data_IF_019255746355
#
_entry.id   IF_019255746355
#
_cell.length_a   1.000
_cell.length_b   1.000
_cell.length_c   1.000
_cell.angle_alpha   90.00
_cell.angle_beta   90.00
_cell.angle_gamma   90.00
#
_symmetry.space_group_name_H-M   'P 1'
#
loop_
_entity.id
_entity.type
_entity.pdbx_description
1 polymer ?
#
# COMPACT_ATOMS: atom_id res chain seq x y z
N UNK A 1 -11.66 24.24 21.86
CA UNK A 1 -11.95 24.77 20.42
C UNK A 1 -13.05 23.50 20.77
N UNK A 2 -14.40 24.23 20.29
CA UNK A 2 -15.30 22.85 20.31
C UNK A 2 -15.75 22.35 18.84
N UNK A 3 -15.45 21.02 18.42
CA UNK A 3 -15.40 20.43 17.61
C UNK A 3 -17.03 19.57 16.92
N UNK A 4 -17.16 20.42 16.07
CA UNK A 4 -18.63 19.53 16.16
C UNK A 4 -18.63 18.18 15.81
N UNK A 5 -19.90 17.44 15.38
CA UNK A 5 -19.32 15.59 15.80
C UNK A 5 -19.23 15.66 13.43
N UNK A 6 -20.06 16.39 13.18
CA UNK A 6 -19.61 16.44 11.86
C UNK A 6 -18.22 16.48 11.24
N UNK A 7 -17.67 17.24 11.51
CA UNK A 7 -16.23 17.87 11.20
C UNK A 7 -15.42 17.03 11.94
N UNK A 8 -14.99 16.32 13.08
CA UNK A 8 -14.55 15.52 13.41
C UNK A 8 -14.89 13.78 12.47
N UNK A 9 -16.12 13.65 11.93
CA UNK A 9 -16.46 12.69 11.55
C UNK A 9 -15.76 12.85 9.76
N UNK A 10 -16.36 13.87 9.34
CA UNK A 10 -15.49 14.81 7.80
C UNK A 10 -14.01 13.86 8.15
N UNK A 11 -13.24 14.71 9.33
CA UNK A 11 -11.52 15.06 8.98
C UNK A 11 -11.41 13.65 9.05
N UNK A 12 -11.73 12.57 10.20
CA UNK A 12 -11.58 11.12 10.44
C UNK A 12 -11.49 10.01 8.78
N UNK A 13 -12.50 10.45 8.06
CA UNK A 13 -13.20 9.76 7.24
C UNK A 13 -12.10 9.90 5.82
N UNK A 14 -11.36 11.79 6.10
CA UNK A 14 -11.01 11.77 5.03
C UNK A 14 -9.58 11.72 5.12
N UNK A 15 -9.36 11.44 6.34
CA UNK A 15 -8.04 10.45 6.45
C UNK A 15 -7.57 9.25 6.37
N UNK A 16 -8.66 8.67 6.88
CA UNK A 16 -8.56 6.82 6.65
C UNK A 16 -8.77 6.70 4.81
N UNK A 17 -9.60 7.83 3.90
CA UNK A 17 -9.25 7.40 2.97
C UNK A 17 -8.42 8.22 1.91
N UNK A 18 -7.14 8.35 2.98
CA UNK A 18 -6.05 9.59 2.11
C UNK A 18 -5.98 10.54 1.23
N UNK A 19 -7.41 11.48 1.70
CA UNK A 19 -7.77 12.69 0.84
C UNK A 19 -7.44 13.98 0.84
N UNK A 20 -6.69 13.73 2.41
CA UNK A 20 -6.15 15.13 3.19
C UNK A 20 -7.00 16.50 2.94
N UNK A 21 -8.90 16.41 2.69
CA UNK A 21 -9.44 16.97 3.29
C UNK A 21 -9.62 17.29 4.93
N UNK A 22 -9.55 18.82 5.28
CA UNK A 22 -9.72 19.17 6.90
C UNK A 22 -10.82 19.99 6.38
N UNK A 23 -11.94 19.96 7.37
CA UNK A 23 -12.68 21.21 7.56
C UNK A 23 -12.03 21.97 8.72
N UNK A 24 -11.38 21.67 9.70
CA UNK A 24 -10.33 22.23 11.13
C UNK A 24 -9.45 22.11 10.31
N UNK A 25 -8.30 23.01 11.11
CA UNK A 25 -7.42 23.16 10.83
C UNK A 25 -6.58 22.06 11.89
N UNK A 26 -6.16 21.07 11.46
CA UNK A 26 -5.20 20.05 11.94
C UNK A 26 -4.09 20.47 12.94
N UNK A 27 -3.75 21.63 13.34
CA UNK A 27 -2.51 22.34 13.77
C UNK A 27 -3.13 22.53 15.25
N UNK A 28 -4.49 22.78 14.81
CA UNK A 28 -5.63 23.65 16.75
C UNK A 28 -5.69 22.33 17.25
N UNK A 29 -6.01 21.14 16.28
CA UNK A 29 -6.37 19.70 17.27
C UNK A 29 -5.16 19.54 18.29
N UNK A 30 -5.72 19.02 19.62
CA UNK A 30 -5.16 18.16 20.74
C UNK A 30 -3.62 16.95 19.65
N UNK A 31 -2.70 17.03 20.60
CA UNK A 31 -1.73 15.98 20.36
C UNK A 31 -2.04 15.11 20.21
N UNK A 32 -3.56 14.65 20.93
CA UNK A 32 -3.74 13.23 21.00
C UNK A 32 -4.26 12.98 20.06
N UNK A 33 -5.37 13.87 19.78
CA UNK A 33 -5.87 13.42 18.63
C UNK A 33 -5.03 13.29 17.02
N UNK A 34 -4.24 14.32 17.31
CA UNK A 34 -3.15 14.08 16.14
C UNK A 34 -2.45 12.86 16.04
N UNK A 35 -2.24 12.04 17.09
CA UNK A 35 -1.94 10.92 17.01
C UNK A 35 -2.47 9.74 16.99
N UNK A 36 -3.86 9.98 17.30
CA UNK A 36 -4.72 8.71 16.99
C UNK A 36 -5.18 9.30 14.99
N UNK A 37 -5.04 9.74 14.78
CA UNK A 37 -5.32 10.58 13.11
C UNK A 37 -3.47 9.82 12.72
N UNK A 38 -2.68 10.24 13.36
CA UNK A 38 -1.69 9.19 12.79
C UNK A 38 -1.57 7.85 12.53
N UNK A 39 -2.09 7.37 13.30
CA UNK A 39 -2.83 5.89 13.91
C UNK A 39 -3.69 5.22 12.39
N UNK A 40 -4.56 5.96 12.37
CA UNK A 40 -5.50 5.88 11.26
C UNK A 40 -4.88 5.99 9.69
N UNK A 41 -4.32 6.79 9.75
CA UNK A 41 -3.31 6.77 8.73
C UNK A 41 -2.33 5.71 8.31
N UNK A 42 -2.18 5.47 9.38
CA UNK A 42 -0.74 4.23 8.78
C UNK A 42 -1.72 3.02 8.51
N UNK A 43 -2.74 2.62 9.24
CA UNK A 43 -3.49 1.86 9.11
C UNK A 43 -4.10 1.57 7.92
N UNK A 44 -4.66 2.84 7.26
CA UNK A 44 -5.00 3.56 5.77
C UNK A 44 -4.09 2.79 4.69
N UNK A 45 -2.89 3.22 5.00
CA UNK A 45 -2.00 2.96 3.91
C UNK A 45 -1.52 1.61 3.76
N UNK A 46 -1.79 0.73 4.56
CA UNK A 46 -1.44 -0.82 4.19
C UNK A 46 -2.84 -1.25 3.50
N UNK A 47 -4.35 -0.92 3.82
CA UNK A 47 -5.32 -1.27 3.55
C UNK A 47 -5.66 -0.81 2.07
N UNK A 48 -5.41 0.47 1.66
CA UNK A 48 -4.90 0.66 0.57
C UNK A 48 -4.46 0.26 -0.50
N UNK A 49 -3.18 0.17 -0.26
CA UNK A 49 -2.38 -0.92 -1.15
C UNK A 49 -2.42 -2.14 -1.09
N UNK A 50 -2.93 -2.94 -0.14
CA UNK A 50 -3.19 -4.49 -0.17
C UNK A 50 -4.40 -4.78 -0.88
N UNK A 51 -5.47 -4.01 -0.80
CA UNK A 51 -7.35 -4.24 -0.98
C UNK A 51 -6.63 -4.45 -2.42
N UNK A 52 -6.15 -3.77 -3.59
CA UNK A 52 -6.34 -4.15 -4.50
C UNK A 52 -5.92 -5.60 -5.19
N UNK A 53 -4.57 -5.89 -4.55
CA UNK A 53 -3.71 -6.82 -4.52
C UNK A 53 -5.05 -8.44 -4.05
N UNK A 54 -5.72 -8.16 -3.49
CA UNK A 54 -7.00 -8.88 -2.93
C UNK A 54 -7.83 -8.47 -3.40
N UNK A 55 -8.66 -8.04 -4.23
CA UNK A 55 -9.70 -7.80 -5.27
C UNK A 55 -9.09 -8.19 -6.52
N UNK A 56 -7.84 -7.89 -7.05
CA UNK A 56 -7.30 -9.04 -8.11
C UNK A 56 -7.26 -10.58 -7.91
N UNK A 57 -6.98 -10.89 -6.55
CA UNK A 57 -6.76 -12.47 -6.78
C UNK A 57 -8.51 -12.91 -6.58
N UNK A 58 -9.36 -12.23 -5.62
CA UNK A 58 -10.65 -12.81 -5.83
C UNK A 58 -11.60 -12.69 -7.19
N UNK A 59 -11.11 -11.55 -7.93
CA UNK A 59 -11.75 -11.71 -9.32
C UNK A 59 -11.17 -12.85 -10.29
N UNK A 60 -9.64 -13.13 -9.94
CA UNK A 60 -9.23 -14.05 -10.54
C UNK A 60 -9.67 -15.50 -10.28
N UNK A 61 -9.74 -15.67 -9.25
CA UNK A 61 -10.13 -16.94 -8.19
C UNK A 61 -12.02 -17.07 -9.01
N UNK A 62 -12.79 -15.92 -9.04
CA UNK A 62 -14.17 -16.02 -9.52
C UNK A 62 -14.30 -16.01 -11.25
N UNK A 63 -13.28 -15.50 -12.02
CA UNK A 63 -13.31 -15.93 -13.35
C UNK A 63 -12.50 -17.04 -13.34
N UNK A 64 -11.49 -17.82 -12.77
CA UNK A 64 -11.28 -19.04 -13.01
C UNK A 64 -12.43 -20.07 -12.48
N UNK A 65 -13.15 -19.92 -11.64
CA UNK A 65 -14.40 -20.34 -10.91
C UNK A 65 -15.48 -20.24 -12.47
N UNK A 66 -15.55 -19.24 -13.15
CA UNK A 66 -16.68 -18.87 -14.09
C UNK A 66 -16.18 -19.53 -15.43
N UNK A 67 -15.14 -19.45 -15.75
CA UNK A 67 -14.60 -20.33 -17.10
C UNK A 67 -13.80 -21.51 -16.11
N UNK A 68 -14.55 -22.36 -16.28
CA UNK A 68 -13.67 -23.65 -15.78
C UNK A 68 -13.08 -24.11 -17.44
N UNK A 69 -11.63 -23.63 -16.92
CA UNK A 69 -10.30 -23.93 -17.70
C UNK A 69 -9.93 -25.11 -17.81
N UNK A 70 -10.48 -25.81 -16.79
CA UNK A 70 -10.37 -27.16 -16.35
C UNK A 70 -11.58 -28.48 -16.28
N UNK A 71 -12.93 -28.00 -16.88
CA UNK A 71 -14.02 -28.20 -17.40
C UNK A 71 -13.61 -28.83 -19.08
N UNK A 72 -12.93 -29.69 -19.23
CA UNK A 72 -12.84 -30.72 -20.25
C UNK A 72 -14.56 -31.39 -19.86
N UNK A 73 -15.25 -31.06 -19.73
CA UNK A 73 -16.92 -31.18 -20.08
C UNK A 73 -16.84 -31.39 -21.46
N UNK A 74 -16.13 -32.40 -21.91
CA UNK A 74 -16.30 -33.03 -23.37
C UNK A 74 -17.93 -33.33 -22.74
N UNK A 75 -18.83 -32.64 -23.41
CA UNK A 75 -20.19 -32.78 -24.42
C UNK A 75 -19.65 -33.74 -25.40
N UNK A 76 -19.44 -35.16 -24.97
CA UNK A 76 -19.20 -36.46 -25.79
C UNK A 76 -20.35 -36.43 -26.91
N UNK A 77 -20.06 -35.30 -27.96
CA UNK A 77 -20.76 -35.97 -29.25
C UNK A 77 -19.65 -37.04 -29.88
N UNK A 78 -20.31 -38.18 -29.95
CA UNK A 78 -19.45 -39.48 -30.35
C UNK A 78 -19.01 -39.65 -31.83
N UNK A 79 -19.95 -38.55 -32.82
CA UNK A 79 -19.85 -38.73 -34.42
C UNK A 79 -18.61 -37.62 -35.25
N UNK A 80 -17.90 -36.77 -34.44
CA UNK A 80 -17.20 -35.81 -35.71
C UNK A 80 -16.50 -35.07 -34.82
N UNK A 81 -15.21 -36.07 -34.34
CA UNK A 81 -13.75 -34.99 -34.86
C UNK A 81 -12.56 -36.23 -34.78
N UNK A 82 -12.43 -37.09 -35.56
CA UNK A 82 -11.35 -37.86 -35.68
C UNK A 82 -10.30 -37.59 -36.03
N UNK A 83 -9.69 -36.22 -35.98
CA UNK A 83 -8.53 -35.51 -36.81
C UNK A 83 -7.89 -34.66 -36.13
N UNK A 84 -8.47 -33.83 -34.77
CA UNK A 84 -7.57 -32.82 -34.61
C UNK A 84 -7.22 -32.89 -32.69
N UNK A 85 -7.32 -33.99 -32.23
CA UNK A 85 -7.53 -33.69 -30.39
C UNK A 85 -5.78 -34.99 -30.18
N UNK A 86 -5.47 -35.47 -31.40
CA UNK A 86 -4.10 -36.22 -31.50
C UNK A 86 -2.77 -35.88 -30.86
N UNK A 87 -3.12 -34.25 -31.48
CA UNK A 87 -1.38 -33.72 -31.02
C UNK A 87 -0.79 -33.23 -30.23
N UNK A 88 -1.72 -32.65 -29.09
CA UNK A 88 -1.57 -32.40 -27.50
C UNK A 88 -1.48 -33.37 -26.61
N UNK A 89 -1.94 -34.35 -26.46
CA UNK A 89 -1.90 -35.72 -25.94
C UNK A 89 -0.32 -36.76 -26.51
N UNK A 90 -0.13 -36.77 -27.69
CA UNK A 90 0.75 -37.42 -28.47
C UNK A 90 1.95 -36.32 -28.00
N UNK A 91 2.11 -35.06 -27.88
CA UNK A 91 3.17 -34.64 -27.05
C UNK A 91 3.86 -34.74 -25.80
N UNK A 92 2.95 -35.76 -24.80
CA UNK A 92 3.23 -36.11 -23.53
C UNK A 92 3.55 -37.43 -23.42
N UNK A 93 3.30 -38.12 -24.59
CA UNK A 93 3.68 -39.91 -24.56
C UNK A 93 5.06 -40.08 -25.16
N UNK A 94 5.94 -39.02 -25.45
CA UNK A 94 7.62 -39.18 -26.31
C UNK A 94 8.41 -38.79 -25.08
N UNK A 95 7.84 -38.02 -24.38
CA UNK A 95 8.93 -37.39 -23.22
C UNK A 95 10.13 -38.47 -22.83
N UNK A 96 11.32 -38.50 -22.86
CA UNK A 96 12.09 -38.96 -22.15
C UNK A 96 11.88 -39.37 -20.71
N UNK A 97 12.24 -40.56 -20.01
CA UNK A 97 11.55 -40.84 -18.82
C UNK A 97 12.53 -39.91 -17.54
N UNK A 98 13.57 -39.40 -18.14
CA UNK A 98 14.27 -38.46 -17.07
C UNK A 98 13.45 -36.96 -17.21
N UNK A 99 13.03 -36.60 -18.39
CA UNK A 99 12.73 -35.02 -18.00
C UNK A 99 11.10 -34.96 -17.53
N UNK A 100 10.17 -36.68 -17.78
CA UNK A 100 8.98 -36.72 -16.83
C UNK A 100 9.26 -36.58 -15.41
N UNK A 101 10.30 -37.06 -14.79
CA UNK A 101 10.45 -37.44 -13.58
C UNK A 101 10.83 -35.85 -12.88
N UNK A 102 11.36 -34.72 -13.96
CA UNK A 102 12.11 -33.40 -13.62
C UNK A 102 10.51 -32.73 -14.02
N UNK A 103 10.08 -32.85 -14.52
CA UNK A 103 8.28 -32.07 -14.80
C UNK A 103 7.55 -32.40 -13.56
N UNK A 104 7.39 -33.61 -13.55
CA UNK A 104 6.57 -33.80 -12.17
C UNK A 104 7.32 -33.43 -10.81
N UNK A 105 8.48 -33.31 -11.02
CA UNK A 105 9.13 -31.92 -9.19
C UNK A 105 9.00 -30.11 -9.54
N UNK A 106 8.04 -29.82 -11.03
CA UNK A 106 8.06 -28.88 -10.90
C UNK A 106 6.66 -28.28 -9.48
N UNK A 107 7.44 -27.29 -9.50
CA UNK A 107 5.51 -26.68 -8.70
C UNK A 107 4.62 -26.50 -9.57
N UNK A 108 3.18 -27.21 -9.06
CA UNK A 108 2.21 -26.45 -9.85
C UNK A 108 2.03 -25.14 -10.12
N UNK A 109 1.39 -24.63 -11.35
CA UNK A 109 1.29 -23.19 -11.17
C UNK A 109 0.24 -22.42 -10.39
N UNK A 110 -0.37 -23.85 -9.60
CA UNK A 110 -1.72 -23.05 -8.18
C UNK A 110 -0.42 -22.82 -7.05
N UNK A 111 0.54 -23.04 -7.01
CA UNK A 111 2.05 -23.27 -5.87
C UNK A 111 2.63 -21.63 -6.06
N UNK A 112 3.08 -21.31 -7.71
CA UNK A 112 3.69 -20.36 -8.28
C UNK A 112 3.05 -19.35 -7.61
N UNK A 113 1.72 -19.32 -8.20
CA UNK A 113 0.94 -17.95 -7.59
C UNK A 113 0.65 -17.70 -6.08
N UNK A 114 0.47 -18.63 -5.32
CA UNK A 114 0.83 -18.68 -4.13
C UNK A 114 1.59 -18.26 -3.65
N UNK A 115 2.81 -18.69 -4.08
CA UNK A 115 4.16 -18.22 -3.57
C UNK A 115 4.50 -16.98 -3.94
N UNK A 116 4.02 -16.35 -5.09
CA UNK A 116 4.39 -14.79 -5.25
C UNK A 116 3.41 -14.25 -4.68
N UNK A 117 2.01 -14.34 -4.34
CA UNK A 117 1.40 -13.63 -3.48
C UNK A 117 1.84 -13.21 -2.17
N UNK A 118 2.37 -14.42 -1.79
CA UNK A 118 2.99 -14.13 -0.49
C UNK A 118 4.11 -13.51 -0.53
N UNK A 119 5.03 -13.70 -1.61
CA UNK A 119 6.38 -12.94 -1.79
C UNK A 119 5.32 -11.02 -1.71
N UNK A 120 4.59 -10.75 -2.51
CA UNK A 120 4.07 -9.81 -2.91
C UNK A 120 3.95 -9.17 -1.58
N UNK A 121 3.00 -9.21 -0.60
CA UNK A 121 2.76 -8.98 0.53
C UNK A 121 3.71 -8.74 1.28
N UNK A 122 5.22 -9.38 1.55
CA UNK A 122 5.92 -9.29 2.83
C UNK A 122 6.67 -8.16 1.75
N UNK A 123 6.79 -8.05 0.48
CA UNK A 123 7.43 -7.06 -0.24
C UNK A 123 6.74 -5.70 0.34
N UNK A 124 5.63 -5.48 0.28
CA UNK A 124 5.00 -4.51 0.31
C UNK A 124 5.42 -4.03 1.57
N UNK A 125 5.11 -4.62 2.70
CA UNK A 125 5.42 -4.63 4.46
C UNK A 125 6.58 -4.52 4.56
N UNK A 126 7.71 -5.28 4.04
CA UNK A 126 9.19 -4.78 3.57
C UNK A 126 10.03 -3.28 3.51
N UNK A 127 8.89 -3.18 2.21
CA UNK A 127 8.82 -1.69 1.97
C UNK A 127 8.55 -0.32 2.43
N UNK A 128 7.43 -0.62 2.72
CA UNK A 128 6.67 0.31 3.63
C UNK A 128 7.17 0.73 5.20
N UNK A 129 8.29 -0.60 5.83
CA UNK A 129 9.00 -0.29 6.85
C UNK A 129 10.06 0.59 6.26
N UNK A 130 10.81 0.18 5.06
CA UNK A 130 12.17 0.78 5.12
C UNK A 130 11.57 2.45 4.70
N UNK A 131 10.42 2.34 4.14
CA UNK A 131 10.41 4.19 3.50
C UNK A 131 10.09 4.81 5.15
N UNK A 132 8.86 4.43 5.68
CA UNK A 132 8.74 4.87 6.82
C UNK A 132 9.79 5.63 7.64
N UNK A 133 11.00 4.24 8.08
CA UNK A 133 11.91 4.05 8.96
C UNK A 133 12.65 5.34 8.28
N UNK A 134 13.24 5.47 6.98
CA UNK A 134 14.18 6.07 6.40
C UNK A 134 13.73 7.71 6.23
N UNK A 135 12.52 7.54 6.03
CA UNK A 135 12.22 9.05 6.05
C UNK A 135 11.94 9.88 7.44
N UNK A 136 11.52 8.60 8.34
CA UNK A 136 11.41 9.27 9.74
C UNK A 136 13.07 9.67 10.20
N UNK A 137 14.01 9.14 10.16
CA UNK A 137 15.32 8.72 10.02
C UNK A 137 16.05 10.43 9.76
N UNK A 138 15.35 10.49 8.25
CA UNK A 138 15.65 11.69 7.37
C UNK A 138 15.13 12.75 7.64
N UNK A 139 14.23 13.16 8.06
CA UNK A 139 13.41 14.47 8.40
C UNK A 139 14.09 14.33 9.80
N UNK A 140 13.88 13.88 11.16
CA UNK A 140 13.95 13.89 12.26
C UNK A 140 15.25 14.79 12.24
N UNK A 141 16.97 13.93 11.44
CA UNK A 141 18.15 14.42 11.35
C UNK A 141 18.07 15.49 11.14
N UNK A 142 17.31 16.26 10.15
CA UNK A 142 17.34 17.52 9.13
C UNK A 142 17.14 18.33 10.37
N UNK A 143 15.56 18.03 10.73
CA UNK A 143 15.27 19.02 11.75
C UNK A 143 15.74 19.41 12.71
N UNK A 144 16.36 18.27 13.01
CA UNK A 144 17.42 18.23 14.37
C UNK A 144 18.67 18.93 14.47
N UNK A 145 19.18 19.08 13.23
CA UNK A 145 20.17 19.73 12.97
C UNK A 145 19.98 21.02 12.60
N UNK A 146 18.44 21.28 11.90
CA UNK A 146 18.27 22.79 11.61
C UNK A 146 17.37 23.09 12.48
N UNK A 147 17.18 23.56 13.99
CA UNK A 147 16.33 23.74 14.97
C UNK A 147 15.70 25.17 14.76
N UNK A 148 15.30 25.59 13.67
CA UNK A 148 14.81 26.95 13.67
C UNK A 148 13.63 26.77 14.13
N UNK A 149 12.85 27.83 14.77
CA UNK A 149 11.95 28.30 15.57
C UNK A 149 10.59 28.60 14.66
N UNK A 150 10.99 29.00 13.16
CA UNK A 150 9.98 28.47 11.55
C UNK A 150 9.84 27.39 11.56
N UNK A 151 10.16 26.53 12.22
CA UNK A 151 10.05 25.14 11.44
C UNK A 151 9.38 24.50 12.42
N UNK A 152 9.82 24.38 13.96
CA UNK A 152 9.14 23.27 14.63
C UNK A 152 8.10 24.30 15.72
N UNK A 153 7.65 25.59 15.86
CA UNK A 153 6.71 25.98 16.36
C UNK A 153 5.23 26.01 15.48
N UNK A 154 4.37 25.11 16.57
CA UNK A 154 3.24 25.29 16.55
C UNK A 154 2.64 25.43 18.03
N UNK A 155 1.04 26.70 17.70
CA UNK A 155 0.65 27.76 18.29
C UNK A 155 1.40 27.85 19.60
N UNK A 156 2.39 28.68 19.23
CA UNK A 156 3.56 29.34 20.37
C UNK A 156 4.17 27.82 21.11
N UNK A 157 4.29 27.03 20.94
CA UNK A 157 4.69 25.72 21.55
C UNK A 157 5.47 25.66 20.68
N UNK A 158 6.77 25.10 21.10
CA UNK A 158 8.21 24.38 20.21
C UNK A 158 7.67 22.83 20.05
N UNK A 159 7.71 22.09 18.72
CA UNK A 159 7.24 20.56 18.59
C UNK A 159 8.75 19.74 19.25
N UNK A 160 9.23 18.90 19.03
CA UNK A 160 10.02 17.80 18.79
C UNK A 160 9.81 17.81 17.55
N UNK A 161 11.65 17.74 16.98
CA UNK A 161 11.90 17.19 15.56
C UNK A 161 11.68 15.80 15.07
N UNK A 162 11.54 14.97 16.14
CA UNK A 162 10.98 13.88 15.73
C UNK A 162 9.66 13.37 15.69
N UNK A 163 8.74 13.95 16.17
CA UNK A 163 7.31 14.22 16.34
C UNK A 163 6.76 15.04 14.47
N UNK A 164 7.10 16.18 14.72
CA UNK A 164 6.96 16.35 13.32
C UNK A 164 7.63 15.39 11.97
N UNK A 165 8.52 14.57 12.32
CA UNK A 165 9.33 14.16 11.74
C UNK A 165 8.58 12.61 11.51
N UNK A 166 7.79 12.15 12.44
CA UNK A 166 6.75 10.81 12.10
C UNK A 166 5.46 11.46 11.91
N UNK A 167 4.94 13.07 11.99
CA UNK A 167 4.00 13.02 11.08
C UNK A 167 4.16 13.52 9.57
N UNK A 168 5.08 14.19 9.39
CA UNK A 168 5.17 14.41 8.11
C UNK A 168 5.79 13.10 7.04
N UNK A 169 6.16 12.29 7.48
CA UNK A 169 6.59 10.95 7.06
C UNK A 169 4.91 10.18 6.74
N UNK A 170 4.71 9.92 7.99
CA UNK A 170 3.61 9.71 8.01
C UNK A 170 2.07 9.70 6.99
N UNK A 171 1.86 11.32 6.86
CA UNK A 171 0.86 11.83 5.84
C UNK A 171 1.53 12.42 4.49
N UNK A 172 2.86 12.36 4.52
CA UNK A 172 3.29 12.39 3.04
C UNK A 172 3.15 11.21 2.31
N UNK A 173 3.96 10.33 3.06
CA UNK A 173 3.73 8.77 1.92
C UNK A 173 2.32 8.33 2.00
N UNK A 174 1.01 8.44 2.47
CA UNK A 174 0.14 8.02 2.66
C UNK A 174 -0.86 9.18 1.70
N UNK A 175 0.03 10.17 0.97
CA UNK A 175 -0.73 11.03 0.30
C UNK A 175 -1.68 11.87 1.01
N UNK A 176 -1.95 12.23 2.60
CA UNK A 176 -2.92 12.62 3.20
C UNK A 176 -2.72 14.12 3.32
N UNK A 177 -1.50 15.05 2.83
CA UNK A 177 -1.43 16.28 2.74
C UNK A 177 -1.28 16.74 4.39
N UNK A 178 -1.95 16.02 5.37
CA UNK A 178 -1.92 16.53 6.99
C UNK A 178 -0.72 17.29 6.97
N UNK A 179 -0.34 17.89 8.29
CA UNK A 179 0.53 18.61 8.96
C UNK A 179 0.26 19.21 9.87
N UNK A 180 1.32 19.07 11.02
CA UNK A 180 1.19 19.69 12.29
C UNK A 180 0.64 21.26 11.94
N UNK A 181 0.98 21.87 10.89
CA UNK A 181 1.07 23.15 10.56
C UNK A 181 -0.07 24.15 10.05
N UNK A 182 -0.51 24.64 11.00
CA UNK A 182 -1.51 25.47 9.95
C UNK A 182 -1.34 26.12 8.49
N UNK A 183 0.18 26.57 8.05
CA UNK A 183 0.90 27.08 7.04
C UNK A 183 0.91 25.96 6.33
N UNK A 184 0.47 24.47 6.51
CA UNK A 184 0.88 23.59 5.69
C UNK A 184 2.60 23.36 4.99
N UNK A 185 2.17 22.07 4.64
CA UNK A 185 4.19 22.15 4.11
C UNK A 185 4.54 23.46 3.26
N UNK A 186 3.85 24.66 3.05
CA UNK A 186 3.91 25.92 2.76
C UNK A 186 5.47 26.73 3.51
N UNK A 187 6.02 26.16 5.13
CA UNK A 187 7.07 26.25 5.79
C UNK A 187 7.95 26.36 5.15
N UNK A 188 7.94 25.48 4.33
CA UNK A 188 9.24 24.11 3.85
C UNK A 188 9.47 24.93 2.62
N UNK A 189 9.22 25.74 1.83
CA UNK A 189 8.81 25.92 0.56
C UNK A 189 10.33 26.32 0.11
N UNK A 190 11.31 27.16 1.31
CA UNK A 190 12.37 27.37 0.97
C UNK A 190 13.98 26.94 0.86
N UNK A 191 13.71 25.13 1.54
CA UNK A 191 13.89 24.21 1.80
C UNK A 191 13.80 23.14 0.67
N UNK A 192 14.91 22.61 -0.41
CA UNK A 192 15.43 22.57 -1.06
C UNK A 192 15.93 20.76 -0.38
N UNK A 193 16.23 20.56 0.74
CA UNK A 193 16.14 19.51 0.65
C UNK A 193 14.84 18.28 1.67
N UNK A 194 14.08 19.58 1.93
CA UNK A 194 12.74 18.95 2.62
C UNK A 194 12.17 18.66 1.69
N UNK A 195 11.91 19.47 0.25
CA UNK A 195 10.82 19.35 -0.51
C UNK A 195 11.48 18.06 -1.68
N UNK A 196 13.01 17.71 -1.75
CA UNK A 196 12.78 16.38 -2.44
C UNK A 196 12.35 15.15 -1.75
N UNK A 197 11.99 15.25 -0.20
CA UNK A 197 11.83 13.77 0.88
C UNK A 197 10.91 14.09 0.05
N UNK A 198 10.29 14.85 0.77
CA UNK A 198 8.05 15.19 -0.03
C UNK A 198 8.03 14.58 -1.17
N UNK A 199 8.78 15.09 -2.17
CA UNK A 199 8.22 14.73 -3.62
C UNK A 199 8.50 12.70 -4.04
N UNK A 200 9.86 12.59 -3.01
CA UNK A 200 10.20 10.87 -3.53
C UNK A 200 9.39 9.94 -2.46
#
# INVERSE_FOLDING_TARGET
MDVTYLDAWFTTVSTICSCGLTTIDFAQLSHASQLIMMGFAFISGFAISTLPALIIKAQTHKTTQGTNVDDDHDKYDPENDDNCKTSHFQSNLNLPPHIRAELSRLPTPVQLRYRAYIMCIILILSLYFTIYTSGFIAIGTWLETHRSARYLMQNNATLSPWYISGMLTLFSFNQNGLTPFSTSLARYVDDVFLNIIFVL
#
